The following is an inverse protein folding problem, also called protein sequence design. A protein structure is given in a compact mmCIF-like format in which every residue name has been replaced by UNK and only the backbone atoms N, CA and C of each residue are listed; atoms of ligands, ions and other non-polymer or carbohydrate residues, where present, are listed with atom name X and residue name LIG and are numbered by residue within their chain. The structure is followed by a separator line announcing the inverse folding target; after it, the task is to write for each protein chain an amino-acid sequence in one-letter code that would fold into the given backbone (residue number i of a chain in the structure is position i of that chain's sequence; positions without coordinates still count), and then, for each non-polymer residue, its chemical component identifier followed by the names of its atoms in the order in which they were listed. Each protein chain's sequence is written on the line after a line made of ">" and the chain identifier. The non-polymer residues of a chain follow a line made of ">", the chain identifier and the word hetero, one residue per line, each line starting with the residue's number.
data_IF_132676721106
#
_entry.id   IF_132676721106
#
_cell.length_a   1.000
_cell.length_b   1.000
_cell.length_c   1.000
_cell.angle_alpha   90.00
_cell.angle_beta   90.00
_cell.angle_gamma   90.00
#
_symmetry.space_group_name_H-M   'P 1'
#
loop_
_entity.id
_entity.type
_entity.pdbx_description
1 polymer ?
#
# COMPACT_ATOMS: atom_id res chain seq x y z
N UNK A 1 15.97 -0.35 -1.14
CA UNK A 1 14.99 1.12 -0.31
C UNK A 1 15.15 0.21 1.00
N UNK A 2 15.28 0.99 1.51
CA UNK A 2 14.46 1.24 3.00
C UNK A 2 13.33 1.34 3.23
N UNK A 3 12.72 0.87 3.97
CA UNK A 3 11.01 1.57 4.17
C UNK A 3 11.07 2.30 5.30
N UNK A 4 10.42 2.92 5.56
CA UNK A 4 9.82 3.88 6.53
C UNK A 4 8.49 3.02 7.46
N UNK A 5 8.15 3.90 8.69
CA UNK A 5 7.18 3.59 9.45
C UNK A 5 6.03 3.52 8.73
N UNK A 6 5.53 4.39 7.73
CA UNK A 6 4.79 4.95 7.10
C UNK A 6 4.42 3.72 6.03
N UNK A 7 5.17 3.67 5.01
CA UNK A 7 5.39 2.49 4.13
C UNK A 7 5.10 1.03 4.76
N UNK A 8 5.76 0.36 6.18
CA UNK A 8 5.69 -0.80 6.52
C UNK A 8 3.61 -0.91 6.99
N UNK A 9 3.37 -0.09 7.44
CA UNK A 9 1.88 0.25 7.49
C UNK A 9 0.93 -0.32 6.47
N UNK A 10 1.45 0.75 5.38
CA UNK A 10 0.63 0.25 4.20
C UNK A 10 1.00 -0.60 3.68
N UNK A 11 2.09 -1.25 3.45
CA UNK A 11 2.42 -3.01 3.39
C UNK A 11 1.39 -3.86 4.20
N UNK A 12 1.32 -3.56 5.58
CA UNK A 12 0.71 -4.51 6.49
C UNK A 12 -0.63 -4.64 6.25
N UNK A 13 -1.26 -2.78 5.91
CA UNK A 13 -3.03 -2.97 5.49
C UNK A 13 -3.51 -3.74 4.26
N UNK A 14 -2.27 -3.79 3.18
CA UNK A 14 -2.53 -4.28 2.14
C UNK A 14 -2.48 -5.92 1.97
N UNK A 15 -1.25 -6.36 3.22
CA UNK A 15 -1.87 -8.05 3.73
C UNK A 15 -2.79 -8.49 4.50
N UNK A 16 -3.22 -7.12 5.43
CA UNK A 16 -4.15 -7.82 5.98
C UNK A 16 -5.78 -7.56 5.69
N UNK A 17 -6.19 -6.79 4.63
CA UNK A 17 -6.78 -6.45 3.81
C UNK A 17 -7.51 -7.63 2.60
N UNK A 18 -6.28 -8.46 2.46
CA UNK A 18 -5.84 -9.34 1.19
C UNK A 18 -6.08 -8.49 0.06
N UNK A 19 -5.16 -7.32 0.11
CA UNK A 19 -5.14 -6.96 -1.35
C UNK A 19 -3.69 -7.32 -1.86
N UNK A 20 -3.63 -8.71 -2.87
CA UNK A 20 -2.77 -9.50 -3.19
C UNK A 20 -2.86 -9.49 -4.56
N UNK A 21 -4.11 -9.18 -5.21
CA UNK A 21 -4.54 -9.59 -6.60
C UNK A 21 -4.70 -8.25 -7.28
N UNK A 22 -4.99 -8.34 -8.71
CA UNK A 22 -5.78 -7.00 -9.27
C UNK A 22 -7.49 -6.85 -8.78
N UNK A 23 -7.80 -8.21 -8.36
CA UNK A 23 -9.33 -7.67 -8.26
C UNK A 23 -9.68 -7.73 -6.95
N UNK A 24 -8.50 -8.25 -5.79
CA UNK A 24 -8.91 -7.79 -4.74
C UNK A 24 -7.93 -6.34 -3.94
N UNK A 25 -7.40 -5.42 -5.12
CA UNK A 25 -6.84 -4.14 -4.70
C UNK A 25 -7.70 -3.24 -3.79
N UNK A 26 -6.73 -2.27 -3.56
CA UNK A 26 -7.39 -0.97 -2.90
C UNK A 26 -6.81 0.36 -3.56
N UNK A 27 -7.28 1.01 -3.59
CA UNK A 27 -7.34 2.60 -4.33
C UNK A 27 -6.53 3.07 -3.16
N UNK A 28 -5.87 4.36 -4.26
CA UNK A 28 -5.54 4.86 -3.00
C UNK A 28 -6.09 5.86 -1.86
N UNK A 29 -7.25 5.91 -2.18
CA UNK A 29 -8.17 6.18 -1.14
C UNK A 29 -8.50 5.55 -0.11
N UNK A 30 -8.75 4.03 -0.52
CA UNK A 30 -9.02 3.54 0.50
C UNK A 30 -7.89 3.07 1.44
N UNK A 31 -6.59 3.32 0.39
CA UNK A 31 -5.26 2.91 1.48
C UNK A 31 -5.13 3.93 2.77
N UNK A 32 -5.49 5.29 2.33
CA UNK A 32 -5.27 6.36 3.02
C UNK A 32 -6.29 6.23 4.28
N UNK A 33 -7.19 5.90 4.27
CA UNK A 33 -8.56 5.59 5.23
C UNK A 33 -8.07 4.72 5.98
N UNK A 34 -7.91 3.56 5.74
CA UNK A 34 -7.06 2.63 6.81
C UNK A 34 -5.62 3.10 7.43
N UNK A 35 -4.93 3.55 6.95
CA UNK A 35 -3.52 3.97 7.01
C UNK A 35 -4.08 5.04 8.35
N UNK A 36 -5.25 6.02 8.46
CA UNK A 36 -5.73 7.07 9.51
C UNK A 36 -6.86 6.85 10.66
N UNK A 37 -7.17 4.88 9.93
CA UNK A 37 -7.88 4.71 11.07
C UNK A 37 -6.95 3.61 11.89
N UNK A 38 -5.31 3.59 11.36
CA UNK A 38 -4.85 2.82 12.29
C UNK A 38 -4.20 3.45 13.11
N UNK A 39 -4.09 4.45 12.54
CA UNK A 39 -2.85 5.46 13.60
C UNK A 39 -3.20 6.54 14.07
N UNK A 40 -3.09 6.87 15.58
CA UNK A 40 -2.98 7.75 15.94
C UNK A 40 -2.56 9.33 14.62
N UNK A 41 -1.88 9.50 14.51
CA UNK A 41 -1.21 10.35 13.56
C UNK A 41 -1.86 10.59 12.34
N UNK A 42 -2.67 11.50 11.87
CA UNK A 42 -3.45 11.99 10.41
C UNK A 42 -2.59 12.07 9.33
N UNK A 43 -2.04 11.18 8.01
CA UNK A 43 -1.60 11.56 7.16
C UNK A 43 -2.09 12.21 5.93
N UNK A 44 -2.13 13.30 5.02
CA UNK A 44 -2.75 13.82 3.87
C UNK A 44 -2.69 12.80 2.69
N UNK A 45 -3.33 12.76 2.04
CA UNK A 45 -3.79 11.94 0.62
C UNK A 45 -2.49 12.17 0.05
N UNK A 46 -2.00 13.23 -0.03
CA UNK A 46 -0.47 13.21 -1.20
C UNK A 46 0.67 12.88 -0.53
N UNK A 47 1.00 12.85 1.06
CA UNK A 47 1.49 12.15 1.72
C UNK A 47 1.68 10.17 1.60
N UNK A 48 0.65 9.65 2.05
CA UNK A 48 0.24 8.42 1.39
C UNK A 48 0.42 7.85 -0.13
N UNK A 49 -0.44 8.79 -0.82
CA UNK A 49 -0.09 8.48 -2.23
C UNK A 49 1.58 8.74 -2.67
N UNK A 50 2.43 9.53 -2.32
CA UNK A 50 4.12 9.51 -2.40
C UNK A 50 4.61 7.85 -1.93
N UNK A 51 3.95 7.62 -0.93
CA UNK A 51 4.59 6.62 -0.05
C UNK A 51 4.60 5.20 -0.91
N UNK A 52 3.52 4.84 -1.50
CA UNK A 52 2.29 4.40 -2.09
C UNK A 52 3.08 3.79 -3.80
N UNK A 53 2.93 5.07 -4.43
CA UNK A 53 3.81 4.95 -5.54
C UNK A 53 5.41 4.90 -5.30
N UNK A 54 6.21 5.09 -4.02
CA UNK A 54 7.23 4.85 -4.11
C UNK A 54 7.60 3.44 -4.02
N UNK A 55 6.43 2.88 -3.05
CA UNK A 55 6.75 1.24 -2.75
C UNK A 55 6.21 0.66 -4.39
N UNK A 56 6.01 1.05 -5.07
CA UNK A 56 4.97 0.57 -6.67
C UNK A 56 6.88 0.87 -7.63
N UNK A 57 7.41 1.58 -6.87
CA UNK A 57 8.85 1.96 -7.88
C UNK A 57 9.73 0.91 -7.46
N UNK A 58 9.57 0.49 -6.34
CA UNK A 58 10.48 -0.62 -5.70
C UNK A 58 9.90 -1.93 -5.91
N UNK A 59 8.61 -2.54 -6.59
CA UNK A 59 7.57 -3.40 -6.83
C UNK A 59 7.47 -4.40 -5.56
N UNK A 60 7.76 -3.32 -4.52
CA UNK A 60 6.56 -4.24 -3.11
C UNK A 60 5.24 -4.09 -3.38
N UNK A 61 5.21 -3.01 -4.13
CA UNK A 61 3.82 -3.06 -4.30
C UNK A 61 3.36 -2.63 -5.54
N UNK A 62 2.25 -2.85 -6.51
CA UNK A 62 1.98 -3.26 -8.11
C UNK A 62 0.32 -3.08 -7.97
N UNK A 63 -0.09 -2.36 -9.47
CA UNK A 63 -1.19 -1.85 -9.21
C UNK A 63 -1.45 -1.93 -11.24
N UNK A 64 -2.68 -2.23 -11.30
CA UNK A 64 -3.58 -2.86 -12.72
C UNK A 64 -4.76 -1.67 -12.48
N UNK A 65 -5.25 -0.64 -13.80
CA UNK A 65 -5.87 0.02 -13.68
C UNK A 65 -6.86 -0.48 -13.94
N UNK A 66 -8.36 -0.21 -13.61
CA UNK A 66 -9.50 -1.09 -13.81
C UNK A 66 -10.09 -0.04 -15.24
N UNK A 67 -11.09 -0.40 -16.46
CA UNK A 67 -11.40 0.40 -17.19
C UNK A 67 -12.75 1.72 -16.25
N UNK A 68 -12.42 2.82 -16.53
CA UNK A 68 -12.62 4.04 -16.17
C UNK A 68 -12.95 4.28 -14.42
N UNK A 69 -11.62 3.40 -13.55
CA UNK A 69 -11.54 3.77 -12.07
C UNK A 69 -10.03 3.70 -11.75
N UNK A 70 -10.09 4.49 -11.02
CA UNK A 70 -8.96 4.33 -10.35
C UNK A 70 -8.05 3.23 -10.24
N UNK A 71 -6.83 3.45 -10.14
CA UNK A 71 -5.69 2.05 -10.10
C UNK A 71 -5.71 1.18 -8.78
N UNK A 72 -6.16 -0.20 -8.77
CA UNK A 72 -5.85 -0.36 -7.77
C UNK A 72 -4.95 -1.22 -7.22
N UNK A 73 -4.16 -0.68 -5.99
CA UNK A 73 -3.40 -1.37 -5.69
C UNK A 73 -2.79 -2.61 -4.84
N UNK A 74 -1.41 -3.24 -5.01
CA UNK A 74 -1.95 -4.88 -4.39
C UNK A 74 -0.64 -5.13 -4.14
N UNK A 75 -0.07 -5.89 -2.92
CA UNK A 75 1.17 -6.17 -2.29
C UNK A 75 1.48 -7.37 -3.13
N UNK A 76 2.88 -7.26 -3.53
CA UNK A 76 3.39 -8.18 -4.20
C UNK A 76 4.60 -9.36 -3.02
N UNK A 77 4.59 -10.30 -3.78
CA UNK A 77 5.43 -11.44 -3.01
C UNK A 77 6.49 -10.86 -2.34
N UNK A 78 7.62 -9.51 -3.31
CA UNK A 78 8.68 -9.27 -2.71
C UNK A 78 8.46 -8.05 -1.73
N UNK A 79 7.00 -7.90 -1.56
CA UNK A 79 6.47 -6.73 -0.41
C UNK A 79 6.40 -7.61 0.56
N UNK A 80 6.00 -8.40 0.50
CA UNK A 80 5.35 -9.96 1.70
C UNK A 80 6.85 -9.71 2.34
N UNK A 81 7.81 -10.54 1.76
CA UNK A 81 9.31 -10.87 2.10
C UNK A 81 9.87 -9.69 2.73
N UNK A 82 9.66 -8.38 2.17
CA UNK A 82 10.54 -7.30 2.83
C UNK A 82 10.00 -6.70 4.20
N UNK A 83 8.24 -6.67 4.35
CA UNK A 83 7.51 -6.38 5.53
C UNK A 83 7.96 -7.91 6.78
N UNK A 84 8.30 -8.68 6.34
CA UNK A 84 8.64 -9.89 7.02
C UNK A 84 9.97 -9.79 8.01
N UNK A 85 10.73 -9.04 6.97
CA UNK A 85 12.38 -8.50 7.55
C UNK A 85 12.58 -7.73 8.10
N UNK A 86 11.51 -6.64 8.13
CA UNK A 86 11.42 -5.52 8.63
C UNK A 86 10.48 -5.35 9.90
N UNK A 87 10.07 -6.71 10.36
CA UNK A 87 9.69 -6.32 12.22
C UNK A 87 10.95 -7.08 12.94
#
# INVERSE_FOLDING_TARGET
>A
MQIDKLQLLILSILEGMNATTPGTGMTLHEIAYEVNKSDDYKYSQTTVNRKVWALRGVEYVTSKMKTNKADMFYITTKGKEIKEHSC
#
